data_IF_233309708547
#
_entry.id   IF_233309708547
#
_cell.length_a   1.000
_cell.length_b   1.000
_cell.length_c   1.000
_cell.angle_alpha   90.00
_cell.angle_beta   90.00
_cell.angle_gamma   90.00
#
_symmetry.space_group_name_H-M   'P 1'
#
loop_
_entity.id
_entity.type
_entity.pdbx_description
1 polymer ?
#
# COMPACT_ATOMS: atom_id res chain seq x y z
N UNK A 1 -50.75 32.29 -19.35
CA UNK A 1 -49.20 32.34 -19.03
C UNK A 1 -49.10 31.04 -18.24
N UNK A 2 -48.51 29.70 -18.95
CA UNK A 2 -48.26 28.68 -17.86
C UNK A 2 -46.76 28.64 -17.80
N UNK A 3 -46.62 28.76 -16.90
CA UNK A 3 -44.91 29.02 -16.50
C UNK A 3 -44.20 27.09 -16.39
N UNK A 4 -43.54 27.58 -17.41
CA UNK A 4 -42.61 25.81 -18.21
C UNK A 4 -41.94 25.61 -16.70
N UNK A 5 -42.58 24.42 -16.50
CA UNK A 5 -41.01 23.61 -15.35
C UNK A 5 -40.00 22.88 -15.84
N UNK A 6 -39.16 23.83 -15.01
CA UNK A 6 -37.78 23.62 -15.45
C UNK A 6 -37.85 21.95 -15.56
N UNK A 7 -36.84 21.32 -16.06
CA UNK A 7 -36.34 19.72 -16.27
C UNK A 7 -35.54 19.75 -15.19
N UNK A 8 -35.98 19.05 -14.45
CA UNK A 8 -34.87 18.54 -13.15
C UNK A 8 -34.11 17.89 -14.03
N UNK A 9 -32.78 18.09 -14.12
CA UNK A 9 -32.16 17.01 -14.33
C UNK A 9 -31.61 15.81 -13.71
N UNK A 10 -30.78 14.18 -14.63
CA UNK A 10 -31.58 13.57 -13.67
C UNK A 10 -30.44 13.40 -12.76
N UNK A 11 -30.41 12.52 -11.21
CA UNK A 11 -29.49 12.57 -10.69
C UNK A 11 -28.07 12.25 -10.78
N UNK A 12 -27.19 12.50 -10.84
CA UNK A 12 -25.79 11.84 -11.15
C UNK A 12 -25.56 11.31 -9.88
N UNK A 13 -25.43 9.96 -10.31
CA UNK A 13 -24.89 8.65 -9.62
C UNK A 13 -23.60 9.14 -8.80
N UNK A 14 -23.99 9.52 -7.73
CA UNK A 14 -22.94 9.57 -7.05
C UNK A 14 -21.95 8.57 -7.00
N UNK A 15 -20.43 8.48 -7.19
CA UNK A 15 -19.51 7.65 -7.29
C UNK A 15 -19.67 6.56 -6.15
N UNK A 16 -19.69 5.49 -5.85
CA UNK A 16 -19.01 4.28 -5.48
C UNK A 16 -18.17 4.27 -4.55
N UNK A 17 -16.95 4.41 -5.95
CA UNK A 17 -15.28 4.25 -5.47
C UNK A 17 -14.91 5.59 -6.18
N UNK A 18 -14.11 5.85 -5.08
CA UNK A 18 -12.97 7.14 -5.55
C UNK A 18 -11.59 6.43 -5.56
N UNK A 19 -11.09 6.27 -6.69
CA UNK A 19 -9.58 5.50 -6.95
C UNK A 19 -8.67 6.54 -7.30
N UNK A 20 -7.69 7.03 -6.43
CA UNK A 20 -6.89 7.53 -6.20
C UNK A 20 -5.23 7.02 -7.02
N UNK A 21 -4.72 8.51 -7.83
CA UNK A 21 -3.92 7.87 -8.93
C UNK A 21 -2.94 8.81 -8.80
N UNK A 22 -1.63 8.60 -8.46
CA UNK A 22 -0.54 9.65 -7.97
C UNK A 22 0.04 9.31 -9.33
N UNK A 23 0.83 10.47 -10.03
CA UNK A 23 1.03 10.28 -11.49
C UNK A 23 2.68 11.54 -11.37
N UNK A 24 3.73 10.57 -11.89
CA UNK A 24 4.67 11.60 -12.13
C UNK A 24 5.32 10.80 -12.93
N UNK A 25 5.48 11.18 -14.58
CA UNK A 25 6.57 10.80 -14.98
C UNK A 25 6.38 9.56 -15.93
N UNK A 26 4.89 9.21 -16.17
CA UNK A 26 4.44 7.54 -16.52
C UNK A 26 4.49 7.58 -17.66
N UNK A 27 4.93 8.07 -18.67
CA UNK A 27 4.59 7.57 -20.26
C UNK A 27 6.10 6.59 -20.24
N UNK A 28 5.40 5.55 -21.05
CA UNK A 28 3.99 5.33 -21.75
C UNK A 28 2.86 4.83 -21.03
N UNK A 29 3.66 3.85 -19.72
CA UNK A 29 2.67 2.99 -19.02
C UNK A 29 1.22 3.66 -18.68
N UNK A 30 1.00 5.02 -18.49
CA UNK A 30 0.12 6.20 -18.00
C UNK A 30 -1.22 5.48 -19.08
N UNK A 31 -1.07 5.34 -20.16
CA UNK A 31 -2.12 5.32 -21.08
C UNK A 31 -2.97 3.95 -21.09
N UNK A 32 -2.25 3.15 -20.79
CA UNK A 32 -3.11 1.51 -20.57
C UNK A 32 -3.43 1.96 -18.56
N UNK A 33 -2.49 2.14 -17.73
CA UNK A 33 -3.17 2.16 -16.61
C UNK A 33 -4.44 3.32 -16.45
N UNK A 34 -4.03 4.53 -17.10
CA UNK A 34 -6.08 5.21 -16.55
C UNK A 34 -6.81 4.14 -17.46
N UNK A 35 -6.80 3.95 -18.85
CA UNK A 35 -7.42 2.80 -19.43
C UNK A 35 -8.11 1.54 -18.32
N UNK A 36 -7.29 0.97 -17.63
CA UNK A 36 -8.09 0.14 -17.36
C UNK A 36 -8.36 -0.08 -15.86
N UNK A 37 -8.77 1.60 -15.60
CA UNK A 37 -9.41 1.96 -14.45
C UNK A 37 -11.23 2.50 -15.21
N UNK A 38 -10.66 3.30 -16.00
CA UNK A 38 -11.81 4.08 -16.64
C UNK A 38 -12.82 2.94 -17.39
N UNK A 39 -12.17 1.62 -17.57
CA UNK A 39 -12.66 0.25 -18.74
C UNK A 39 -13.67 -0.53 -17.00
N UNK A 40 -13.66 -0.01 -15.91
CA UNK A 40 -14.24 -0.94 -15.08
C UNK A 40 -15.68 -1.05 -14.92
N UNK A 41 -16.49 -2.59 -14.66
CA UNK A 41 -17.77 -2.69 -15.21
C UNK A 41 -18.40 -3.51 -13.33
N UNK A 42 -19.52 -3.16 -13.51
CA UNK A 42 -20.06 -3.16 -12.29
C UNK A 42 -20.41 -2.14 -11.25
N UNK A 43 -19.41 -1.19 -11.31
CA UNK A 43 -19.21 -0.10 -10.02
C UNK A 43 -18.90 1.45 -10.79
N UNK A 44 -19.46 2.08 -10.05
CA UNK A 44 -19.84 3.79 -10.57
C UNK A 44 -18.60 4.11 -9.80
N UNK A 45 -17.60 5.14 -10.49
CA UNK A 45 -16.26 5.39 -9.97
C UNK A 45 -15.80 6.70 -10.22
N UNK A 46 -15.27 7.42 -9.57
CA UNK A 46 -14.44 8.54 -9.89
C UNK A 46 -13.12 8.39 -9.73
N UNK A 47 -12.33 8.65 -11.19
CA UNK A 47 -10.71 8.74 -11.50
C UNK A 47 -10.32 10.22 -10.89
N UNK A 48 -9.56 10.38 -10.03
CA UNK A 48 -8.69 11.33 -9.80
C UNK A 48 -7.32 11.38 -9.62
N UNK A 49 -6.78 12.20 -10.61
CA UNK A 49 -5.53 12.10 -11.24
C UNK A 49 -4.45 12.70 -10.34
N UNK A 50 -3.51 12.82 -9.40
CA UNK A 50 -2.63 13.45 -9.28
C UNK A 50 -1.50 13.83 -9.55
N UNK A 51 -1.37 14.41 -10.67
CA UNK A 51 -0.03 15.28 -11.00
C UNK A 51 0.97 15.37 -10.90
N UNK A 52 2.11 14.95 -10.83
CA UNK A 52 3.05 15.98 -9.37
C UNK A 52 4.28 16.61 -10.40
N UNK A 53 4.12 17.46 -11.32
CA UNK A 53 4.84 18.26 -11.80
C UNK A 53 5.51 17.04 -13.49
N UNK A 54 4.50 16.29 -14.09
CA UNK A 54 5.45 15.64 -15.09
C UNK A 54 5.63 16.68 -15.86
N UNK A 55 6.90 16.00 -16.69
CA UNK A 55 7.43 16.83 -18.10
C UNK A 55 7.78 15.98 -19.04
N UNK A 56 7.00 14.55 -19.43
CA UNK A 56 7.07 13.41 -20.16
C UNK A 56 6.02 13.54 -21.21
N UNK A 57 5.39 14.34 -21.25
CA UNK A 57 3.63 14.37 -21.97
C UNK A 57 2.49 13.89 -20.82
N UNK A 58 2.89 13.33 -19.81
CA UNK A 58 1.72 12.81 -18.73
C UNK A 58 0.75 13.38 -18.21
N UNK A 59 0.86 14.71 -18.46
CA UNK A 59 0.13 16.13 -17.45
C UNK A 59 -1.00 16.36 -19.13
N UNK A 60 -0.05 16.67 -20.37
CA UNK A 60 -0.73 17.17 -21.03
C UNK A 60 -1.71 15.78 -22.18
N UNK A 61 -1.20 15.04 -21.55
CA UNK A 61 -2.39 13.57 -22.50
C UNK A 61 -3.38 13.50 -21.30
N UNK A 62 -3.18 13.74 -20.20
CA UNK A 62 -4.23 13.75 -18.73
C UNK A 62 -5.61 14.90 -19.11
N UNK A 63 -4.60 15.93 -19.24
CA UNK A 63 -5.94 16.91 -19.01
C UNK A 63 -6.35 16.96 -20.64
N UNK A 64 -5.93 16.17 -21.48
CA UNK A 64 -6.54 16.05 -22.75
C UNK A 64 -8.06 15.36 -22.88
N UNK A 65 -7.49 13.89 -21.91
CA UNK A 65 -8.35 12.81 -21.72
C UNK A 65 -9.82 13.57 -20.78
N UNK A 66 -9.49 14.03 -19.81
CA UNK A 66 -10.34 14.88 -18.79
C UNK A 66 -11.06 15.44 -19.58
N UNK A 67 -11.00 16.40 -20.53
CA UNK A 67 -11.67 17.33 -21.72
C UNK A 67 -12.38 16.58 -22.51
N UNK A 68 -11.96 15.74 -22.98
CA UNK A 68 -12.54 14.36 -23.58
C UNK A 68 -13.92 13.78 -23.12
N UNK A 69 -13.91 13.07 -22.01
CA UNK A 69 -14.58 12.45 -21.32
C UNK A 69 -15.93 13.55 -20.57
N UNK A 70 -15.33 14.28 -20.55
CA UNK A 70 -16.56 15.78 -19.93
C UNK A 70 -17.25 16.09 -21.29
N UNK A 71 -16.63 16.48 -22.31
CA UNK A 71 -17.72 16.00 -23.92
C UNK A 71 -18.18 15.19 -24.00
N UNK A 72 -17.69 14.04 -23.63
CA UNK A 72 -18.57 12.62 -23.87
C UNK A 72 -20.00 12.56 -23.04
N UNK A 73 -19.99 13.12 -21.25
CA UNK A 73 -20.72 13.10 -20.70
C UNK A 73 -21.95 14.08 -21.07
N UNK A 74 -21.65 15.00 -21.98
CA UNK A 74 -22.84 16.49 -22.39
C UNK A 74 -23.46 15.84 -23.57
N UNK A 75 -22.70 14.72 -24.62
CA UNK A 75 -23.13 14.15 -25.50
C UNK A 75 -24.28 13.05 -25.03
N UNK A 76 -23.52 11.99 -24.00
CA UNK A 76 -24.54 11.16 -23.57
C UNK A 76 -25.71 11.91 -22.49
N UNK A 77 -26.17 12.72 -21.80
CA UNK A 77 -26.89 13.41 -21.45
C UNK A 77 -28.22 13.83 -22.17
N UNK A 78 -27.84 14.16 -23.60
CA UNK A 78 -28.52 14.92 -25.28
C UNK A 78 -28.90 13.44 -25.53
N UNK A 79 -28.18 12.18 -25.40
CA UNK A 79 -28.39 10.85 -26.42
C UNK A 79 -28.86 10.17 -25.34
N UNK A 80 -29.41 10.19 -24.24
CA UNK A 80 -30.16 9.35 -23.40
C UNK A 80 -31.81 9.51 -23.32
N UNK A 81 -32.12 9.12 -24.41
CA UNK A 81 -33.57 9.04 -25.23
C UNK A 81 -33.46 7.84 -25.65
N UNK A 82 -32.12 7.37 -26.16
CA UNK A 82 -32.44 5.84 -27.10
C UNK A 82 -31.06 4.77 -26.95
N UNK A 83 -31.64 4.12 -25.93
CA UNK A 83 -30.73 2.60 -26.57
C UNK A 83 -30.11 1.70 -25.28
N UNK A 84 -30.31 0.79 -25.07
CA UNK A 84 -29.56 -0.24 -24.17
C UNK A 84 -29.03 -1.19 -24.95
N UNK A 85 -27.44 -1.74 -24.49
CA UNK A 85 -27.56 -3.15 -24.49
C UNK A 85 -26.57 -3.53 -25.68
N UNK A 86 -25.37 -3.57 -25.59
CA UNK A 86 -24.39 -4.53 -26.42
C UNK A 86 -23.70 -5.03 -25.40
N UNK A 87 -23.53 -6.56 -25.52
CA UNK A 87 -22.37 -7.25 -24.58
C UNK A 87 -21.67 -7.77 -25.90
N UNK A 88 -20.44 -7.68 -25.14
CA UNK A 88 -18.82 -8.48 -25.90
C UNK A 88 -18.80 -9.13 -24.41
N UNK A 89 -18.44 -10.31 -25.16
CA UNK A 89 -18.03 -11.46 -24.56
C UNK A 89 -16.55 -11.48 -23.61
N UNK A 90 -16.71 -11.98 -22.12
CA UNK A 90 -15.50 -11.32 -20.96
C UNK A 90 -14.76 -12.25 -21.72
N UNK A 91 -14.24 -13.25 -22.08
CA UNK A 91 -13.31 -14.14 -22.65
C UNK A 91 -11.91 -13.26 -23.34
N UNK A 92 -12.69 -12.83 -24.47
CA UNK A 92 -11.78 -12.68 -25.55
C UNK A 92 -11.55 -10.98 -24.80
N UNK A 93 -11.76 -10.40 -23.91
CA UNK A 93 -11.22 -9.27 -23.41
C UNK A 93 -10.02 -9.14 -22.62
N UNK A 94 -10.18 -10.35 -21.59
CA UNK A 94 -9.15 -10.86 -20.37
C UNK A 94 -7.71 -11.61 -21.26
N UNK A 95 -8.23 -11.84 -22.81
CA UNK A 95 -6.77 -12.51 -23.49
C UNK A 95 -6.01 -11.22 -23.88
N UNK A 96 -7.03 -9.50 -24.13
CA UNK A 96 -6.26 -9.03 -24.65
C UNK A 96 -5.80 -8.00 -23.88
N UNK A 97 -6.14 -8.05 -22.73
CA UNK A 97 -5.39 -7.04 -21.46
C UNK A 97 -4.53 -8.06 -20.75
N UNK A 98 -4.13 -9.80 -20.28
CA UNK A 98 -3.00 -10.53 -20.50
C UNK A 98 -2.03 -9.82 -21.27
N UNK A 99 -2.24 -9.57 -22.90
CA UNK A 99 -1.24 -9.69 -23.64
C UNK A 99 -0.60 -7.94 -23.06
N UNK A 100 -1.41 -7.12 -23.13
CA UNK A 100 -0.92 -5.70 -22.39
C UNK A 100 0.09 -5.46 -21.47
N UNK A 101 0.08 -6.61 -20.53
CA UNK A 101 0.58 -6.67 -19.33
C UNK A 101 1.90 -7.08 -19.81
N UNK A 102 2.11 -8.30 -20.68
CA UNK A 102 3.45 -8.70 -20.50
C UNK A 102 4.76 -8.52 -20.94
N UNK A 103 4.41 -6.99 -21.73
CA UNK A 103 6.12 -6.54 -21.92
C UNK A 103 6.26 -5.63 -20.53
N UNK A 104 7.41 -5.43 -20.99
CA UNK A 104 8.36 -4.42 -19.75
C UNK A 104 9.18 -3.59 -21.01
N UNK A 105 9.18 -3.90 -21.58
CA UNK A 105 9.60 -3.11 -22.85
C UNK A 105 8.92 -1.77 -22.98
N UNK A 106 9.01 -0.50 -22.94
CA UNK A 106 8.62 0.46 -22.70
C UNK A 106 8.36 1.39 -24.27
N UNK A 107 8.81 0.73 -25.12
CA UNK A 107 9.28 1.20 -26.71
C UNK A 107 8.47 0.44 -27.11
N UNK A 108 8.30 -1.38 -26.67
CA UNK A 108 7.19 -1.61 -27.29
C UNK A 108 5.63 -2.03 -26.85
N UNK A 109 5.39 -1.34 -25.72
CA UNK A 109 4.21 -0.99 -25.35
C UNK A 109 3.34 -0.39 -26.13
N UNK A 110 2.34 -0.92 -26.37
CA UNK A 110 0.89 -0.04 -27.04
C UNK A 110 0.54 0.92 -25.69
N UNK A 111 0.82 2.07 -26.75
CA UNK A 111 -0.02 3.57 -26.17
C UNK A 111 -0.87 3.54 -26.54
N UNK A 112 -2.15 4.57 -26.28
CA UNK A 112 -3.52 4.89 -26.70
C UNK A 112 -3.50 6.25 -26.32
N UNK A 113 -4.14 6.76 -27.37
CA UNK A 113 -4.67 7.68 -28.03
C UNK A 113 -5.91 8.66 -26.56
N UNK A 114 -6.10 9.78 -27.01
CA UNK A 114 -6.96 10.34 -26.45
C UNK A 114 -8.51 9.98 -26.44
N UNK A 115 -8.89 9.71 -27.65
CA UNK A 115 -9.52 9.44 -28.11
C UNK A 115 -10.24 7.86 -28.16
N UNK A 116 -9.12 7.11 -28.40
CA UNK A 116 -9.30 5.26 -28.06
C UNK A 116 -10.28 5.54 -26.31
N UNK A 117 -9.18 6.25 -25.77
CA UNK A 117 -9.77 5.72 -24.10
C UNK A 117 -10.75 6.28 -23.98
N UNK A 118 -11.06 7.45 -24.55
CA UNK A 118 -12.24 8.20 -24.23
C UNK A 118 -13.46 7.41 -24.49
N UNK A 119 -13.55 6.92 -25.54
CA UNK A 119 -14.80 5.94 -26.08
C UNK A 119 -14.89 4.93 -26.05
N UNK A 120 -14.02 4.10 -25.04
CA UNK A 120 -14.07 2.75 -24.47
C UNK A 120 -14.51 2.70 -23.00
N UNK A 121 -14.09 4.14 -22.57
CA UNK A 121 -14.36 4.05 -20.96
C UNK A 121 -15.83 3.94 -20.71
N UNK A 122 -16.25 3.35 -19.55
CA UNK A 122 -17.55 2.90 -19.15
C UNK A 122 -18.28 4.36 -18.87
N UNK A 123 -19.24 4.56 -19.24
CA UNK A 123 -20.21 5.60 -18.81
C UNK A 123 -20.30 5.60 -16.95
N UNK A 124 -20.09 4.92 -16.29
CA UNK A 124 -20.35 5.49 -14.83
C UNK A 124 -18.95 5.53 -14.35
N UNK A 125 -17.85 5.92 -15.19
CA UNK A 125 -16.83 6.58 -14.80
C UNK A 125 -16.61 7.34 -15.46
N UNK A 126 -16.25 8.51 -13.68
CA UNK A 126 -15.63 10.29 -14.19
C UNK A 126 -14.24 10.26 -13.99
N UNK A 127 -13.21 11.06 -14.72
CA UNK A 127 -12.15 11.74 -14.30
C UNK A 127 -12.15 13.06 -13.90
N UNK A 128 -11.27 13.10 -13.14
CA UNK A 128 -10.71 14.70 -12.60
C UNK A 128 -8.90 14.63 -12.46
N UNK A 129 -8.33 15.74 -12.90
CA UNK A 129 -6.93 16.04 -12.92
C UNK A 129 -6.51 17.52 -12.19
N UNK A 130 -5.65 16.73 -10.92
CA UNK A 130 -4.91 17.79 -10.23
C UNK A 130 -3.66 17.80 -10.32
N UNK A 131 -3.14 19.18 -11.09
CA UNK A 131 -1.77 19.76 -11.36
C UNK A 131 -1.10 20.45 -10.26
N UNK A 132 -0.24 19.42 -9.88
CA UNK A 132 0.76 19.69 -8.83
C UNK A 132 1.79 20.68 -8.50
N UNK A 133 1.99 21.56 -9.23
CA UNK A 133 3.47 22.36 -9.56
C UNK A 133 3.91 23.00 -8.57
N UNK A 134 5.42 22.21 -8.35
CA UNK A 134 6.27 22.43 -7.52
C UNK A 134 7.12 23.11 -7.64
N UNK A 135 7.88 24.15 -6.85
CA UNK A 135 9.52 24.50 -6.97
C UNK A 135 10.33 23.28 -6.78
N UNK A 136 11.46 22.30 -7.45
CA UNK A 136 12.26 21.62 -7.40
C UNK A 136 12.94 22.06 -5.93
N UNK A 137 13.48 23.32 -5.99
CA UNK A 137 14.15 24.01 -5.16
C UNK A 137 13.69 23.60 -3.89
N UNK A 138 12.84 24.02 -3.36
CA UNK A 138 11.54 24.24 -1.89
C UNK A 138 11.30 22.60 -2.07
N UNK A 139 10.53 21.79 -2.74
CA UNK A 139 9.40 20.86 -1.97
C UNK A 139 10.21 19.43 -2.87
N UNK A 140 10.75 18.54 -2.95
CA UNK A 140 10.94 17.50 -3.68
C UNK A 140 9.48 16.84 -3.87
N UNK A 141 9.46 16.37 -5.52
CA UNK A 141 8.58 15.20 -5.63
C UNK A 141 8.51 14.54 -5.06
N UNK A 142 6.72 13.92 -4.50
CA UNK A 142 5.82 12.96 -3.61
C UNK A 142 4.91 12.55 -4.18
N UNK A 143 4.86 10.95 -3.93
CA UNK A 143 3.49 10.60 -3.82
C UNK A 143 2.46 10.82 -3.32
N UNK A 144 3.02 10.69 -1.86
CA UNK A 144 1.81 11.07 -0.63
C UNK A 144 1.38 12.65 -0.33
N UNK A 145 2.04 13.73 -1.42
CA UNK A 145 1.39 14.40 -1.29
C UNK A 145 0.32 14.61 -2.56
N UNK A 146 0.57 14.10 -3.59
CA UNK A 146 -0.69 13.41 -4.65
C UNK A 146 -1.67 13.05 -4.24
N UNK A 147 -1.60 11.95 -3.70
CA UNK A 147 -2.36 11.28 -3.26
C UNK A 147 -3.05 11.84 -2.15
N UNK A 148 -3.09 12.75 -1.10
CA UNK A 148 -3.54 13.80 -0.11
C UNK A 148 -4.29 14.38 -1.20
N UNK A 149 -3.83 15.47 -2.56
CA UNK A 149 -4.60 16.15 -2.88
C UNK A 149 -6.05 15.38 -3.96
N UNK A 150 -5.79 14.04 -4.51
CA UNK A 150 -6.35 13.49 -4.95
C UNK A 150 -7.52 12.86 -3.93
N UNK A 151 -7.40 12.61 -2.39
CA UNK A 151 -8.16 11.89 -1.67
C UNK A 151 -9.11 13.44 -0.96
N UNK A 152 -8.57 14.62 -0.57
CA UNK A 152 -9.49 15.96 -0.51
C UNK A 152 -10.36 16.57 -1.55
N UNK A 153 -9.92 15.74 -2.84
CA UNK A 153 -10.85 16.47 -4.00
C UNK A 153 -11.71 15.32 -4.10
N UNK A 154 -11.63 13.82 -3.21
CA UNK A 154 -12.51 12.75 -3.90
C UNK A 154 -13.86 12.44 -2.91
N UNK A 155 -15.41 12.04 -3.45
CA UNK A 155 -16.22 11.93 -2.83
C UNK A 155 -16.90 10.88 -2.28
N UNK A 156 -16.38 9.43 -3.19
CA UNK A 156 -16.97 8.15 -3.33
C UNK A 156 -16.95 7.31 -1.67
N UNK A 157 -17.95 6.12 -1.24
CA UNK A 157 -17.77 5.89 -0.13
C UNK A 157 -17.01 4.88 0.49
N UNK A 158 -16.12 4.43 -0.71
CA UNK A 158 -14.88 3.65 -0.91
C UNK A 158 -13.85 4.63 -1.93
N UNK A 159 -13.09 4.43 -0.95
CA UNK A 159 -11.36 4.69 -1.61
C UNK A 159 -10.77 3.42 -2.35
N UNK A 160 -10.34 3.31 -3.32
CA UNK A 160 -8.94 2.79 -4.07
C UNK A 160 -8.07 3.49 -4.95
N UNK A 161 -6.74 2.93 -5.01
CA UNK A 161 -5.62 3.77 -5.44
C UNK A 161 -5.29 2.61 -6.65
N UNK A 162 -4.58 3.31 -7.81
CA UNK A 162 -3.86 2.96 -8.80
C UNK A 162 -2.89 3.34 -9.13
N UNK A 163 -1.82 2.61 -9.17
CA UNK A 163 0.01 3.76 -9.29
C UNK A 163 -0.41 3.48 -11.33
N UNK A 164 0.39 5.01 -11.59
CA UNK A 164 0.29 5.25 -13.02
C UNK A 164 0.62 4.43 -14.03
N UNK A 165 1.46 3.47 -13.53
CA UNK A 165 2.26 2.35 -14.20
C UNK A 165 1.99 0.91 -14.47
N UNK A 166 0.77 0.69 -13.46
CA UNK A 166 0.20 -0.53 -13.31
C UNK A 166 -1.32 -0.94 -13.84
N UNK A 167 -1.25 -2.43 -13.96
CA UNK A 167 -3.06 -2.44 -14.39
C UNK A 167 -4.01 -3.70 -13.79
N UNK A 168 -5.14 -3.10 -13.57
CA UNK A 168 -6.32 -4.10 -13.20
C UNK A 168 -7.43 -4.64 -13.86
N UNK A 169 -7.63 -5.44 -14.23
CA UNK A 169 -8.60 -6.38 -14.85
C UNK A 169 -10.51 -5.39 -14.95
N UNK A 170 -11.30 -5.81 -15.67
CA UNK A 170 -12.32 -5.45 -15.84
C UNK A 170 -13.08 -5.13 -14.73
N UNK A 171 -13.34 -5.99 -13.81
CA UNK A 171 -14.26 -6.63 -12.68
C UNK A 171 -13.48 -5.89 -11.15
N UNK A 172 -12.27 -5.43 -11.35
CA UNK A 172 -11.56 -5.06 -9.79
C UNK A 172 -11.89 -5.00 -8.64
N UNK A 173 -12.33 -3.32 -8.60
CA UNK A 173 -13.31 -2.49 -7.84
C UNK A 173 -14.79 -3.08 -7.47
N UNK A 174 -15.64 -3.75 -8.35
CA UNK A 174 -16.50 -3.97 -8.10
C UNK A 174 -16.20 -5.70 -7.08
N UNK A 175 -15.23 -6.03 -7.17
CA UNK A 175 -15.40 -7.36 -6.87
C UNK A 175 -14.47 -7.18 -4.96
N UNK A 176 -13.73 -5.83 -5.23
CA UNK A 176 -13.16 -5.37 -4.16
C UNK A 176 -14.22 -4.97 -2.60
N UNK A 177 -15.14 -4.13 -3.47
CA UNK A 177 -16.62 -3.61 -3.31
C UNK A 177 -17.18 -4.74 -2.40
N UNK A 178 -18.01 -5.31 -2.73
CA UNK A 178 -18.07 -6.77 -2.69
C UNK A 178 -17.55 -7.63 -1.65
N UNK A 179 -16.41 -7.83 -1.44
CA UNK A 179 -15.90 -8.16 -0.59
C UNK A 179 -15.67 -7.41 0.98
N UNK A 180 -16.02 -6.18 0.54
CA UNK A 180 -15.78 -5.39 1.77
C UNK A 180 -17.32 -5.20 1.99
N UNK A 181 -17.99 -4.95 1.64
CA UNK A 181 -19.63 -4.51 2.06
C UNK A 181 -20.32 -5.74 2.67
N UNK A 182 -20.27 -7.11 1.87
CA UNK A 182 -21.09 -7.92 1.70
C UNK A 182 -20.33 -8.97 2.42
N UNK A 183 -19.27 -9.64 2.16
CA UNK A 183 -18.72 -10.64 2.92
C UNK A 183 -17.64 -10.49 3.93
N UNK A 184 -17.04 -9.53 4.62
CA UNK A 184 -16.32 -9.14 5.27
C UNK A 184 -16.48 -7.82 5.90
N UNK A 185 -17.51 -7.70 6.39
CA UNK A 185 -18.13 -6.30 6.86
C UNK A 185 -17.09 -6.12 7.98
N UNK A 186 -16.54 -6.58 8.96
CA UNK A 186 -16.30 -6.07 9.64
C UNK A 186 -14.38 -5.53 9.28
N UNK A 187 -13.89 -6.02 8.20
CA UNK A 187 -12.75 -5.47 7.60
C UNK A 187 -13.16 -3.64 7.87
N UNK A 188 -12.10 -3.44 7.88
CA UNK A 188 -11.68 -1.34 7.61
C UNK A 188 -11.06 -1.66 5.98
N UNK A 189 -10.54 -2.32 5.73
CA UNK A 189 -10.06 -2.61 4.31
C UNK A 189 -9.77 -4.15 3.48
N UNK A 190 -9.84 -3.53 2.49
CA UNK A 190 -10.07 -5.11 1.58
C UNK A 190 -8.79 -4.79 0.77
N UNK A 191 -7.51 -5.58 0.19
CA UNK A 191 -6.80 -5.90 -0.14
C UNK A 191 -6.96 -6.93 -1.61
N UNK A 192 -6.75 -7.25 -2.69
CA UNK A 192 -6.13 -8.31 -3.58
C UNK A 192 -4.74 -8.76 -3.63
N UNK A 193 -4.89 -9.88 -4.04
CA UNK A 193 -3.87 -10.75 -4.50
C UNK A 193 -3.17 -10.26 -5.87
N UNK A 194 -1.61 -9.72 -5.48
CA UNK A 194 -1.33 -9.51 -7.06
C UNK A 194 -0.75 -10.72 -7.72
N UNK A 195 -0.46 -9.88 -9.28
CA UNK A 195 0.33 -10.80 -10.60
C UNK A 195 1.14 -9.86 -10.90
N UNK A 196 2.43 -10.13 -10.43
CA UNK A 196 3.80 -9.69 -11.36
C UNK A 196 3.48 -9.40 -13.10
N UNK A 197 3.68 -8.31 -13.87
CA UNK A 197 4.06 -8.38 -15.58
C UNK A 197 4.63 -7.63 -15.50
N UNK A 198 5.08 -7.52 -16.69
CA UNK A 198 6.17 -7.11 -17.27
C UNK A 198 8.50 -7.81 -17.13
N UNK A 199 8.38 -7.28 -16.29
CA UNK A 199 10.09 -7.86 -16.39
C UNK A 199 10.62 -9.34 -15.12
N UNK A 200 10.63 -10.23 -15.18
CA UNK A 200 10.74 -11.71 -14.45
C UNK A 200 11.52 -11.42 -13.30
N UNK A 201 11.48 -11.63 -12.19
CA UNK A 201 12.79 -11.92 -11.61
C UNK A 201 12.61 -12.96 -10.48
N UNK A 202 12.99 -13.61 -10.58
CA UNK A 202 12.73 -14.78 -9.26
C UNK A 202 12.81 -14.07 -7.65
N UNK A 203 13.38 -13.52 -7.54
CA UNK A 203 13.29 -12.08 -6.04
C UNK A 203 12.05 -12.41 -5.97
N UNK A 204 11.42 -11.56 -7.03
CA UNK A 204 9.74 -10.79 -7.29
C UNK A 204 8.78 -12.04 -6.63
N UNK A 205 9.00 -13.14 -7.93
CA UNK A 205 8.49 -14.06 -7.97
C UNK A 205 7.89 -14.90 -6.47
N UNK A 206 9.09 -14.74 -5.47
CA UNK A 206 9.21 -14.96 -4.42
C UNK A 206 8.35 -14.37 -3.63
N UNK A 207 8.55 -12.92 -3.83
CA UNK A 207 7.83 -11.71 -2.84
C UNK A 207 5.94 -11.87 -3.22
N UNK A 208 5.75 -12.53 -4.70
CA UNK A 208 4.46 -12.64 -4.77
C UNK A 208 4.03 -13.49 -4.32
N UNK A 209 4.66 -14.85 -4.17
CA UNK A 209 4.27 -16.20 -3.68
C UNK A 209 4.22 -15.85 -2.18
N UNK A 210 4.85 -15.06 -1.49
CA UNK A 210 4.59 -15.18 -0.09
C UNK A 210 3.69 -14.00 0.23
N UNK A 211 3.25 -12.44 -0.41
CA UNK A 211 2.89 -11.59 0.13
C UNK A 211 1.11 -11.77 -0.43
N UNK A 212 0.89 -12.60 -1.05
CA UNK A 212 -0.41 -13.56 -1.83
C UNK A 212 -1.07 -14.86 -0.95
N UNK A 213 0.36 -15.28 -0.41
CA UNK A 213 -0.14 -16.07 0.69
C UNK A 213 -0.72 -15.11 1.96
N UNK A 214 -0.72 -14.35 2.31
CA UNK A 214 -1.43 -13.09 3.46
C UNK A 214 -2.89 -13.32 3.40
N UNK A 215 -4.06 -13.55 3.70
CA UNK A 215 -5.25 -14.14 3.20
C UNK A 215 -6.08 -13.48 4.86
N UNK A 216 -5.48 -13.32 5.63
CA UNK A 216 -6.22 -12.96 7.45
C UNK A 216 -5.97 -11.38 7.44
N UNK A 217 -6.61 -10.80 8.12
CA UNK A 217 -6.16 -9.81 8.91
C UNK A 217 -5.12 -9.69 9.59
N UNK A 218 -4.98 -11.09 10.50
CA UNK A 218 -4.37 -11.76 11.41
C UNK A 218 -2.49 -11.76 10.93
N UNK A 219 -2.77 -12.18 9.38
CA UNK A 219 -1.64 -13.10 8.56
C UNK A 219 -0.97 -11.46 8.18
N UNK A 220 -1.73 -10.22 7.98
CA UNK A 220 -1.25 -9.25 7.03
C UNK A 220 -0.62 -8.37 8.21
N UNK A 221 -1.75 -8.09 9.44
CA UNK A 221 -1.11 -7.12 10.39
C UNK A 221 0.92 -7.90 11.07
N UNK A 222 0.77 -9.21 11.09
CA UNK A 222 1.58 -10.05 11.80
C UNK A 222 3.03 -9.76 11.07
N UNK A 223 2.72 -10.06 9.79
CA UNK A 223 3.71 -10.29 8.66
C UNK A 223 4.44 -8.91 8.44
N UNK A 224 3.64 -8.00 8.62
CA UNK A 224 4.33 -6.33 8.35
C UNK A 224 5.49 -5.76 8.23
N UNK A 225 6.35 -6.54 9.94
CA UNK A 225 7.73 -6.65 10.26
C UNK A 225 8.49 -7.39 9.29
N UNK A 226 8.17 -8.31 8.08
CA UNK A 226 8.90 -9.08 7.70
C UNK A 226 9.34 -8.24 6.18
N UNK A 227 8.14 -7.32 5.55
CA UNK A 227 7.85 -6.99 4.18
C UNK A 227 6.62 -6.29 4.25
N UNK A 228 6.96 -5.61 3.14
CA UNK A 228 5.21 -4.62 3.06
C UNK A 228 4.10 -5.96 2.92
N UNK A 229 2.98 -6.25 3.28
CA UNK A 229 2.09 -7.41 3.18
C UNK A 229 1.39 -7.36 2.04
N UNK A 230 0.81 -6.37 1.35
CA UNK A 230 -0.09 -5.87 0.45
C UNK A 230 0.64 -4.35 -0.15
N UNK A 231 0.60 -4.73 -0.91
CA UNK A 231 0.59 -3.51 -1.77
C UNK A 231 -0.61 -2.33 -1.90
N UNK A 232 -0.04 -1.00 -1.08
CA UNK A 232 -1.73 -0.17 -0.67
C UNK A 232 -2.26 -0.33 -2.15
N UNK A 233 -1.91 0.04 -3.43
CA UNK A 233 -2.46 0.41 -4.74
C UNK A 233 -3.17 -1.15 -4.84
N UNK A 234 -2.86 -1.96 -4.06
CA UNK A 234 -4.58 -3.05 -4.43
C UNK A 234 -5.73 -3.25 -3.61
N UNK A 235 -5.61 -2.09 -2.75
CA UNK A 235 -6.44 -1.93 -1.69
C UNK A 235 -7.58 -1.17 -1.95
N UNK A 236 -9.01 -1.16 -1.45
CA UNK A 236 -10.13 -0.30 -1.40
C UNK A 236 -10.50 -0.09 0.29
N UNK A 237 -10.32 0.77 0.81
CA UNK A 237 -10.57 1.35 1.88
C UNK A 237 -11.95 1.78 2.36
N UNK A 238 -12.53 1.61 3.41
CA UNK A 238 -13.56 2.42 3.64
C UNK A 238 -13.65 3.73 3.93
N UNK A 239 -14.01 5.01 3.27
CA UNK A 239 -13.74 6.31 3.28
C UNK A 239 -14.01 6.90 5.23
N UNK A 240 -14.80 6.29 5.63
CA UNK A 240 -15.10 6.28 7.28
C UNK A 240 -13.71 6.34 7.56
N UNK A 241 -13.28 5.16 7.55
CA UNK A 241 -11.99 4.55 8.30
C UNK A 241 -10.95 5.28 7.83
N UNK A 242 -10.25 5.81 6.58
CA UNK A 242 -9.42 6.50 6.24
C UNK A 242 -9.25 7.83 6.90
N UNK A 243 -10.96 8.57 6.97
CA UNK A 243 -10.86 9.65 7.94
C UNK A 243 -10.52 9.56 9.55
N UNK A 244 -11.05 8.88 9.91
CA UNK A 244 -10.31 8.04 11.42
C UNK A 244 -9.13 8.01 11.63
N UNK A 245 -8.35 7.04 10.38
CA UNK A 245 -6.99 7.03 10.55
C UNK A 245 -6.19 8.49 9.91
N UNK A 246 -6.49 9.45 9.42
CA UNK A 246 -6.08 10.50 8.68
C UNK A 246 -6.16 11.59 10.51
N UNK A 247 -6.99 10.97 11.22
CA UNK A 247 -7.34 12.40 12.42
C UNK A 247 -6.31 11.69 12.88
N UNK A 248 -5.57 10.35 13.42
CA UNK A 248 -4.70 9.69 14.22
C UNK A 248 -3.57 10.12 13.48
N UNK A 249 -3.07 9.96 12.45
CA UNK A 249 -2.09 11.05 11.89
C UNK A 249 -1.81 12.16 12.11
N UNK A 250 -0.41 12.40 12.99
CA UNK A 250 0.66 13.77 12.90
C UNK A 250 0.48 14.44 11.49
N UNK A 251 0.34 15.75 12.02
CA UNK A 251 0.32 16.71 10.76
C UNK A 251 -1.19 16.89 9.94
N UNK A 252 -1.82 15.73 10.17
CA UNK A 252 -3.01 15.26 9.38
C UNK A 252 -3.13 14.90 7.68
N UNK A 253 -2.10 14.41 7.28
CA UNK A 253 -1.38 13.63 6.18
C UNK A 253 -1.65 12.26 6.15
N UNK A 254 -2.58 11.69 5.34
CA UNK A 254 -3.15 10.12 5.63
C UNK A 254 -1.42 9.56 4.84
N UNK A 255 -1.21 10.39 3.51
CA UNK A 255 -0.29 9.54 2.82
C UNK A 255 1.04 10.57 3.20
N UNK A 256 2.12 10.28 3.94
CA UNK A 256 3.13 10.94 4.36
C UNK A 256 4.03 11.14 3.17
N UNK A 257 5.13 11.82 3.09
CA UNK A 257 5.96 12.43 2.59
C UNK A 257 7.69 12.41 3.20
N UNK A 258 8.31 11.67 3.57
CA UNK A 258 9.30 12.04 4.29
C UNK A 258 10.57 12.02 3.50
N UNK A 259 11.46 13.37 3.74
CA UNK A 259 12.50 13.15 3.40
C UNK A 259 13.90 13.74 3.84
N UNK A 260 14.58 13.03 4.14
CA UNK A 260 15.82 13.93 4.53
C UNK A 260 16.71 15.01 3.72
N UNK A 261 16.49 16.31 5.03
CA UNK A 261 17.45 17.62 4.35
C UNK A 261 18.00 18.03 5.53
N UNK A 262 18.87 18.96 5.16
CA UNK A 262 19.73 19.40 5.98
C UNK A 262 19.80 19.25 7.32
N UNK A 263 20.34 17.81 7.50
CA UNK A 263 20.20 16.95 8.99
C UNK A 263 18.92 17.06 9.43
N UNK A 264 17.34 17.53 9.16
CA UNK A 264 16.63 16.99 9.59
C UNK A 264 15.36 15.92 8.45
N UNK A 265 14.26 15.76 9.21
CA UNK A 265 13.67 14.83 8.59
C UNK A 265 12.26 15.72 8.43
N UNK A 266 11.54 16.23 6.81
CA UNK A 266 10.74 17.01 6.67
C UNK A 266 9.60 15.90 5.85
N UNK A 267 8.30 16.72 6.51
CA UNK A 267 7.27 15.99 5.82
C UNK A 267 6.69 17.13 4.80
N UNK A 268 6.95 16.56 3.48
CA UNK A 268 6.19 17.17 2.54
C UNK A 268 4.88 17.07 1.91
N UNK A 269 4.24 15.92 2.40
CA UNK A 269 2.73 15.69 2.41
C UNK A 269 1.60 16.55 2.65
N UNK A 270 1.93 17.48 3.56
CA UNK A 270 0.96 18.37 4.13
C UNK A 270 0.63 19.75 3.35
N UNK A 271 1.28 20.59 2.38
CA UNK A 271 1.11 21.21 1.47
C UNK A 271 1.96 21.55 0.32
N UNK A 272 1.12 21.94 -1.06
CA UNK A 272 1.16 21.80 -2.20
C UNK A 272 2.19 22.92 -2.32
N UNK A 273 2.28 24.06 -1.19
CA UNK A 273 2.95 25.65 -1.65
C UNK A 273 4.51 25.22 -0.73
N UNK A 274 4.81 23.78 -0.52
CA UNK A 274 5.85 23.43 0.22
C UNK A 274 6.22 23.29 1.79
N UNK A 275 5.45 24.63 2.35
CA UNK A 275 5.42 24.09 3.62
C UNK A 275 5.99 22.72 4.64
N UNK A 276 6.75 22.74 4.85
CA UNK A 276 7.01 21.04 5.13
C UNK A 276 6.88 21.08 6.53
N UNK A 277 6.42 19.91 7.51
CA UNK A 277 6.12 20.00 8.61
C UNK A 277 7.75 18.93 8.93
N UNK A 278 8.46 19.64 10.32
CA UNK A 278 9.52 19.01 11.01
C UNK A 278 8.99 17.52 12.01
N UNK A 279 9.35 16.15 11.39
CA UNK A 279 9.68 15.02 11.82
C UNK A 279 10.92 15.17 13.03
N UNK A 280 10.37 14.28 13.81
CA UNK A 280 11.54 14.36 15.21
C UNK A 280 12.67 13.61 15.22
N UNK A 281 13.13 12.88 13.90
CA UNK A 281 14.44 12.01 14.30
C UNK A 281 15.01 12.22 12.72
N UNK A 282 16.49 12.35 12.72
CA UNK A 282 17.09 12.56 11.09
C UNK A 282 16.85 11.45 10.19
N UNK A 283 16.62 10.02 10.87
CA UNK A 283 16.92 8.47 9.87
C UNK A 283 15.25 8.61 9.99
N UNK A 284 14.35 9.17 10.30
CA UNK A 284 12.92 8.50 10.19
C UNK A 284 12.77 8.90 8.81
N UNK A 285 13.40 8.47 7.38
CA UNK A 285 12.29 8.64 6.41
C UNK A 285 12.23 7.53 5.35
N UNK A 286 11.46 7.36 4.96
CA UNK A 286 11.32 6.20 4.57
C UNK A 286 9.90 6.26 3.18
N UNK A 287 9.45 4.69 2.76
CA UNK A 287 8.67 5.18 1.27
C UNK A 287 7.29 5.26 1.87
N UNK A 288 6.05 5.29 1.05
CA UNK A 288 4.70 5.80 1.58
C UNK A 288 4.07 4.77 1.73
N UNK A 289 4.23 3.36 1.52
CA UNK A 289 3.04 2.70 1.40
C UNK A 289 4.12 1.90 2.72
N UNK A 290 5.11 1.90 3.10
CA UNK A 290 5.59 1.16 4.80
C UNK A 290 5.20 1.58 5.67
N UNK A 291 5.16 3.27 5.60
CA UNK A 291 5.04 4.06 6.45
C UNK A 291 3.52 3.81 6.83
N UNK A 292 2.71 3.96 6.05
CA UNK A 292 0.82 3.71 5.53
C UNK A 292 0.23 2.41 6.15
N UNK A 293 1.14 1.35 5.88
CA UNK A 293 0.58 0.03 6.53
C UNK A 293 1.07 -0.06 8.02
N UNK A 294 2.34 0.60 8.26
CA UNK A 294 2.75 0.03 9.71
C UNK A 294 1.94 1.28 10.77
N UNK A 295 1.86 2.64 10.19
CA UNK A 295 0.57 3.30 10.76
C UNK A 295 -0.56 2.69 11.15
N UNK A 296 -1.26 2.11 9.87
CA UNK A 296 -3.01 2.10 9.99
C UNK A 296 -2.64 0.87 11.06
N UNK A 297 -1.64 -0.27 10.74
CA UNK A 297 -2.21 -1.54 11.94
C UNK A 297 -1.54 -0.78 13.19
N UNK A 298 -0.60 -0.05 13.60
CA UNK A 298 -0.24 0.39 15.20
C UNK A 298 -1.45 1.41 15.83
N UNK A 299 -2.56 1.96 14.40
CA UNK A 299 -3.48 2.49 15.15
C UNK A 299 -4.82 1.51 15.19
N UNK A 300 -4.42 0.56 15.19
CA UNK A 300 -5.77 -0.61 15.56
C UNK A 300 -6.66 -1.06 14.31
N UNK A 301 -6.50 -0.35 13.30
CA UNK A 301 -7.04 -0.57 11.97
C UNK A 301 -6.86 -2.25 11.13
N UNK A 302 -7.67 -2.88 11.04
CA UNK A 302 -7.55 -4.11 10.29
C UNK A 302 -7.75 -4.30 8.93
N UNK A 303 -6.92 -5.16 8.12
CA UNK A 303 -7.13 -5.60 6.70
C UNK A 303 -7.31 -6.44 6.45
N UNK A 304 -8.30 -6.83 5.14
CA UNK A 304 -8.18 -8.79 4.64
C UNK A 304 -7.85 -8.59 3.94
N UNK A 305 -7.24 -9.93 3.02
CA UNK A 305 -7.47 -10.40 1.42
C UNK A 305 -7.51 -11.38 0.63
N UNK A 306 -8.73 -10.53 -0.23
CA UNK A 306 -9.21 -11.65 -1.34
C UNK A 306 -8.36 -12.67 -1.81
N UNK A 307 -8.57 -13.72 -2.37
CA UNK A 307 -7.48 -14.50 -3.03
C UNK A 307 -8.17 -14.49 -4.63
N UNK A 308 -8.55 -13.58 -5.34
CA UNK A 308 -8.76 -12.81 -6.53
C UNK A 308 -7.02 -11.88 -6.94
N UNK A 309 -6.65 -12.28 -8.13
CA UNK A 309 -5.58 -11.61 -8.32
C UNK A 309 -6.32 -10.44 -9.47
N UNK A 310 -6.08 -9.12 -8.47
CA UNK A 310 -7.13 -8.12 -9.05
C UNK A 310 -6.18 -7.08 -8.96
N UNK A 311 -4.56 -7.06 -9.22
CA UNK A 311 -4.00 -5.95 -9.51
C UNK A 311 -2.61 -6.07 -10.29
N UNK A 312 -2.19 -5.99 -11.27
CA UNK A 312 -0.62 -6.23 -12.16
C UNK A 312 0.06 -5.49 -11.84
N UNK A 313 1.13 -5.59 -11.38
CA UNK A 313 2.05 -4.88 -10.96
C UNK A 313 3.91 -4.96 -11.35
N UNK A 314 3.66 -3.81 -12.24
CA UNK A 314 4.70 -3.73 -13.37
C UNK A 314 5.74 -3.92 -13.13
N UNK A 315 6.58 -4.56 -13.68
CA UNK A 315 8.20 -4.91 -13.11
C UNK A 315 8.94 -3.98 -14.28
N UNK A 316 10.14 -3.27 -14.17
CA UNK A 316 10.91 -2.64 -15.10
C UNK A 316 11.89 -1.95 -13.94
N UNK A 317 13.41 -1.69 -14.67
CA UNK A 317 14.87 -0.98 -14.10
C UNK A 317 14.39 0.06 -13.08
N UNK A 318 13.64 1.06 -13.88
CA UNK A 318 13.89 2.44 -13.38
C UNK A 318 12.83 2.42 -12.57
N UNK A 319 11.95 1.43 -11.65
CA UNK A 319 10.95 1.93 -10.49
C UNK A 319 11.70 2.37 -9.22
N UNK A 320 11.02 3.21 -8.69
CA UNK A 320 11.73 3.77 -7.39
C UNK A 320 11.37 2.75 -6.53
N UNK A 321 10.81 1.56 -6.32
CA UNK A 321 11.48 0.56 -5.40
C UNK A 321 12.95 -0.21 -5.62
N UNK A 322 13.54 0.06 -6.66
CA UNK A 322 14.89 0.20 -7.14
C UNK A 322 16.24 1.46 -6.86
N UNK A 323 15.36 2.24 -7.46
CA UNK A 323 16.56 3.08 -7.90
C UNK A 323 15.97 4.16 -6.40
N UNK A 324 15.40 4.15 -5.60
CA UNK A 324 15.04 5.53 -4.89
C UNK A 324 15.81 4.87 -3.47
N UNK A 325 16.29 5.89 -2.83
CA UNK A 325 17.09 5.50 -1.49
C UNK A 325 15.77 5.23 -0.34
N UNK A 326 14.95 6.12 -0.46
CA UNK A 326 13.66 5.79 0.81
C UNK A 326 13.18 4.29 0.80
N UNK A 327 13.59 3.57 -0.58
CA UNK A 327 12.99 2.31 -1.00
C UNK A 327 14.33 0.94 -0.26
N UNK A 328 15.62 1.40 -0.19
CA UNK A 328 16.50 1.00 0.31
C UNK A 328 16.15 -0.20 1.48
N UNK A 329 16.67 -1.61 2.08
CA UNK A 329 16.75 -2.39 2.63
C UNK A 329 17.16 -1.50 4.19
N UNK A 330 18.42 -0.36 3.91
CA UNK A 330 18.39 0.08 5.25
C UNK A 330 16.99 0.99 5.27
N UNK A 331 16.64 1.52 4.97
CA UNK A 331 15.24 2.33 5.15
C UNK A 331 14.23 1.75 5.67
N UNK A 332 13.76 0.95 4.68
CA UNK A 332 12.71 -0.60 5.31
C UNK A 332 12.30 -0.83 6.63
N UNK A 333 14.36 -1.04 7.12
CA UNK A 333 14.45 -1.69 8.05
C UNK A 333 14.23 -0.82 9.56
N UNK A 334 14.80 0.62 9.18
CA UNK A 334 14.70 1.30 10.13
C UNK A 334 13.31 2.07 10.24
N UNK A 335 12.57 1.99 9.57
CA UNK A 335 10.61 1.91 8.93
C UNK A 335 10.57 0.67 10.20
N UNK A 336 10.51 -0.54 9.91
CA UNK A 336 10.47 -1.45 10.42
C UNK A 336 10.76 -1.70 11.99
N UNK A 337 11.73 -1.57 12.48
CA UNK A 337 12.43 -0.97 13.92
C UNK A 337 11.91 0.09 14.42
N UNK A 338 11.27 1.26 13.96
CA UNK A 338 11.34 1.81 14.48
C UNK A 338 9.14 1.59 14.98
N UNK A 339 8.38 1.12 14.32
CA UNK A 339 6.64 0.69 14.20
C UNK A 339 7.38 -0.87 15.65
N UNK A 340 8.27 -1.13 14.93
CA UNK A 340 8.56 -2.54 15.84
C UNK A 340 8.83 -2.05 17.67
N UNK A 341 9.54 -1.46 17.81
CA UNK A 341 9.98 -0.39 19.21
C UNK A 341 8.27 -0.11 20.06
N UNK A 342 7.39 1.07 19.09
CA UNK A 342 6.50 1.06 19.07
C UNK A 342 5.25 0.35 19.97
N UNK A 343 5.05 -0.97 18.73
CA UNK A 343 4.16 -1.88 19.52
C UNK A 343 4.64 -2.57 20.46
N UNK A 344 5.89 -2.93 21.20
CA UNK A 344 6.36 -3.52 21.90
C UNK A 344 6.33 -2.93 23.15
N UNK A 345 6.56 -1.32 23.17
CA UNK A 345 6.06 -0.49 23.76
C UNK A 345 4.72 -0.45 24.43
N UNK A 346 4.01 -0.42 23.29
CA UNK A 346 2.39 -0.39 23.51
C UNK A 346 2.06 -1.48 24.04
N UNK A 347 2.62 -2.63 23.51
CA UNK A 347 1.66 -4.07 23.69
C UNK A 347 1.01 -4.48 22.46
N UNK A 348 1.21 -3.76 21.46
CA UNK A 348 0.57 -4.05 20.25
C UNK A 348 1.25 -5.26 19.45
N UNK A 349 1.91 -5.92 19.93
CA UNK A 349 2.91 -6.80 18.72
C UNK A 349 2.17 -7.81 18.48
N UNK A 350 1.59 -8.36 17.55
CA UNK A 350 0.65 -8.88 17.10
C UNK A 350 0.59 -10.54 17.05
N UNK A 351 1.47 -10.87 18.34
CA UNK A 351 1.49 -12.23 18.64
C UNK A 351 0.76 -12.67 19.73
N UNK A 352 -0.15 -14.15 19.35
CA UNK A 352 -1.03 -14.40 20.85
C UNK A 352 0.46 -15.38 21.37
N UNK A 353 0.53 -14.75 22.45
CA UNK A 353 -0.26 -15.83 23.44
C UNK A 353 -0.50 -15.13 24.73
N UNK A 354 -0.21 -13.78 25.29
CA UNK A 354 -0.17 -13.28 26.21
C UNK A 354 -0.26 -11.39 25.68
N UNK A 355 -1.46 -11.43 25.89
CA UNK A 355 -2.27 -10.08 25.40
C UNK A 355 -2.09 -8.93 26.28
N UNK A 356 -1.61 -9.11 26.99
CA UNK A 356 -1.42 -8.39 28.73
C UNK A 356 -0.19 -8.13 29.32
N UNK A 357 0.80 -8.89 28.70
CA UNK A 357 2.10 -8.80 29.51
C UNK A 357 2.73 -7.70 28.64
N UNK A 358 3.74 -6.62 29.96
CA UNK A 358 4.39 -5.82 29.58
C UNK A 358 5.90 -6.66 28.64
N UNK A 359 5.91 -6.30 27.46
CA UNK A 359 7.34 -6.78 27.06
C UNK A 359 9.24 -6.19 28.03
N UNK A 360 9.53 -6.56 27.95
CA UNK A 360 10.76 -6.45 29.22
C UNK A 360 11.78 -6.85 28.85
N UNK A 361 11.93 -7.56 27.78
CA UNK A 361 13.25 -7.96 26.78
C UNK A 361 12.87 -8.37 25.69
N UNK A 362 13.73 -8.04 24.97
CA UNK A 362 13.57 -8.52 23.25
C UNK A 362 14.79 -9.39 22.78
N UNK A 363 15.27 -10.59 22.05
CA UNK A 363 15.60 -11.43 22.20
C UNK A 363 16.09 -11.28 20.20
N UNK A 364 17.21 -10.86 19.40
CA UNK A 364 17.04 -10.94 18.33
C UNK A 364 18.01 -12.21 18.02
N UNK A 365 17.61 -13.35 16.60
CA UNK A 365 18.20 -14.30 16.81
C UNK A 365 18.48 -14.21 15.38
N UNK A 366 19.83 -13.79 14.85
CA UNK A 366 20.36 -14.27 13.56
C UNK A 366 21.58 -14.43 13.25
N UNK A 367 22.55 -13.60 11.89
CA UNK A 367 23.40 -13.80 11.88
C UNK A 367 24.35 -12.12 10.95
N UNK A 368 25.89 -12.35 11.48
CA UNK A 368 26.30 -11.66 10.73
C UNK A 368 25.52 -9.97 10.71
N UNK A 369 25.89 -9.17 9.55
CA UNK A 369 25.44 -7.58 9.32
C UNK A 369 24.32 -7.18 9.71
N UNK A 370 23.16 -8.29 9.15
CA UNK A 370 22.14 -7.97 9.56
C UNK A 370 21.63 -8.15 10.93
N UNK A 371 22.60 -9.29 11.85
CA UNK A 371 21.52 -8.75 13.40
C UNK A 371 22.02 -7.70 13.80
N UNK A 372 23.16 -7.54 13.29
CA UNK A 372 24.28 -6.05 14.11
C UNK A 372 23.00 -5.06 13.79
N UNK A 373 22.92 -4.68 12.55
CA UNK A 373 22.29 -3.55 12.00
C UNK A 373 20.83 -3.44 12.54
N UNK A 374 20.10 -4.95 13.04
CA UNK A 374 18.48 -4.83 13.89
C UNK A 374 18.83 -4.14 15.05
N UNK A 375 19.97 -5.01 15.48
CA UNK A 375 20.29 -4.79 17.13
C UNK A 375 20.65 -3.38 17.44
N UNK A 376 21.19 -2.63 16.12
CA UNK A 376 21.70 -1.41 16.71
C UNK A 376 20.18 -0.21 16.37
N UNK A 377 19.25 -0.19 15.66
CA UNK A 377 18.26 0.21 14.74
C UNK A 377 17.33 0.15 16.08
N UNK A 378 16.72 -1.05 16.37
CA UNK A 378 15.92 -1.63 17.86
C UNK A 378 16.53 -0.55 18.89
N UNK A 379 17.56 -1.05 19.16
CA UNK A 379 18.52 -0.15 20.89
C UNK A 379 18.12 1.42 20.44
N UNK A 380 18.64 1.54 19.43
CA UNK A 380 18.00 3.51 19.22
C UNK A 380 16.08 3.47 19.59
N UNK A 381 15.82 3.18 18.51
CA UNK A 381 14.22 3.51 18.62
C UNK A 381 13.81 3.21 19.65
N UNK A 382 13.94 1.94 20.11
CA UNK A 382 13.12 1.67 22.09
C UNK A 382 14.06 2.81 22.78
N UNK A 383 15.45 3.47 22.70
CA UNK A 383 15.86 4.29 23.66
C UNK A 383 15.29 5.51 23.39
N UNK A 384 14.80 5.94 22.43
CA UNK A 384 14.13 7.19 21.53
C UNK A 384 12.40 7.30 21.99
N UNK A 385 11.99 6.06 22.69
CA UNK A 385 10.23 5.56 22.47
C UNK A 385 10.30 5.99 24.03
N UNK A 386 10.83 5.18 24.56
CA UNK A 386 10.71 5.00 25.80
C UNK A 386 10.88 6.13 26.80
N UNK A 387 9.14 6.29 27.88
CA UNK A 387 9.33 7.46 28.31
C UNK A 387 10.14 7.55 29.63
N UNK A 388 10.74 8.45 30.49
CA UNK A 388 11.46 8.55 30.70
C UNK A 388 11.13 8.21 32.62
N UNK A 389 9.48 8.16 32.71
CA UNK A 389 9.87 7.35 34.00
C UNK A 389 9.52 5.48 33.91
N UNK A 390 9.46 5.02 32.22
CA UNK A 390 9.46 3.47 32.50
C UNK A 390 11.17 2.72 32.22
N UNK A 391 11.09 1.63 32.63
CA UNK A 391 12.52 0.65 32.57
C UNK A 391 12.34 1.14 30.97
N UNK A 392 13.56 0.80 30.36
CA UNK A 392 13.69 0.59 28.69
C UNK A 392 13.58 -1.20 28.86
N UNK A 393 13.39 -1.42 27.42
CA UNK A 393 13.36 -2.75 27.05
C UNK A 393 14.92 -3.69 26.68
N UNK A 394 15.52 -4.44 27.73
CA UNK A 394 16.19 -4.97 27.02
C UNK A 394 16.72 -5.69 25.80
N UNK A 395 17.71 -5.39 25.23
CA UNK A 395 17.85 -5.76 23.64
C UNK A 395 19.21 -6.76 23.80
N UNK A 396 18.74 -8.43 23.38
CA UNK A 396 20.26 -9.13 23.36
C UNK A 396 20.30 -9.54 21.88
N UNK A 397 21.25 -10.03 21.68
CA UNK A 397 21.79 -10.79 20.21
C UNK A 397 22.42 -11.65 20.27
N UNK A 398 21.71 -12.73 20.02
CA UNK A 398 22.18 -14.20 20.09
C UNK A 398 22.85 -14.83 18.70
N UNK A 399 24.14 -14.90 18.31
CA UNK A 399 24.23 -15.37 17.15
C UNK A 399 23.81 -17.00 16.62
N UNK A 400 22.65 -17.02 16.02
CA UNK A 400 21.82 -18.67 16.00
C UNK A 400 21.56 -18.76 14.68
N UNK A 401 23.08 -19.94 14.30
CA UNK A 401 22.69 -20.71 12.74
C UNK A 401 21.06 -21.56 12.57
N UNK A 402 20.66 -21.24 11.30
CA UNK A 402 19.73 -22.48 11.01
C UNK A 402 19.75 -24.03 11.42
N UNK A 403 18.64 -24.12 12.65
CA UNK A 403 18.52 -25.52 13.06
C UNK A 403 18.92 -26.14 14.46
N UNK A 404 19.48 -24.77 15.03
CA UNK A 404 20.34 -25.20 16.40
C UNK A 404 19.26 -24.66 17.89
N UNK A 405 18.37 -24.35 17.60
CA UNK A 405 17.10 -23.55 18.33
C UNK A 405 16.75 -24.89 19.40
N UNK A 406 17.12 -25.12 20.68
CA UNK A 406 16.48 -26.43 21.28
C UNK A 406 16.20 -25.10 22.51
N UNK A 407 14.79 -25.30 22.35
CA UNK A 407 13.46 -24.38 23.34
C UNK A 407 13.88 -25.31 24.27
N UNK A 408 13.61 -24.93 25.42
CA UNK A 408 13.45 -25.45 26.93
C UNK A 408 11.90 -24.82 27.17
N UNK A 409 11.21 -25.80 28.61
CA UNK A 409 10.14 -24.84 29.05
C UNK A 409 10.21 -23.89 29.95
N UNK A 410 11.46 -23.48 30.31
CA UNK A 410 12.16 -22.69 31.04
C UNK A 410 12.32 -21.24 30.18
N UNK A 411 12.91 -21.30 29.07
CA UNK A 411 12.72 -20.04 28.39
C UNK A 411 10.99 -19.47 27.94
N UNK A 412 10.25 -20.21 28.51
CA UNK A 412 8.67 -19.72 28.23
C UNK A 412 8.71 -18.34 29.31
N UNK A 413 8.91 -17.51 28.56
CA UNK A 413 8.55 -15.93 29.68
C UNK A 413 7.55 -14.85 28.41
N UNK A 414 5.96 -14.78 28.77
CA UNK A 414 5.62 -13.83 28.25
C UNK A 414 6.23 -12.40 28.24
N UNK A 415 7.08 -12.05 29.08
CA UNK A 415 7.73 -10.61 28.86
C UNK A 415 8.49 -10.69 27.84
N UNK A 416 9.11 -11.88 27.55
CA UNK A 416 10.58 -11.89 26.46
C UNK A 416 9.32 -11.86 25.11
N UNK A 417 10.44 -11.56 24.31
CA UNK A 417 9.85 -11.27 22.45
C UNK A 417 11.20 -11.83 21.94
N UNK A 418 10.99 -12.84 21.33
CA UNK A 418 11.85 -13.91 20.61
C UNK A 418 11.95 -13.33 18.80
N UNK A 419 12.75 -12.61 18.65
CA UNK A 419 12.33 -12.14 17.26
C UNK A 419 13.97 -12.54 16.52
N UNK A 420 12.96 -12.99 15.14
CA UNK A 420 14.39 -14.08 14.45
C UNK A 420 14.34 -12.89 12.64
N UNK A 421 16.02 -12.66 12.85
CA UNK A 421 16.17 -11.86 12.33
C UNK A 421 16.61 -12.45 10.49
N UNK A 422 16.36 -11.95 9.59
CA UNK A 422 16.61 -12.44 8.20
C UNK A 422 17.47 -11.66 6.44
N UNK A 423 17.85 -11.84 6.30
CA UNK A 423 18.62 -11.22 5.12
C UNK A 423 18.06 -12.21 3.41
N UNK A 424 17.23 -13.33 4.13
CA UNK A 424 17.13 -13.77 2.91
C UNK A 424 16.01 -15.26 2.90
N UNK A 425 15.51 -15.30 2.08
CA UNK A 425 13.83 -16.12 2.11
C UNK A 425 14.68 -17.52 2.34
N UNK A 426 15.49 -18.27 1.97
CA UNK A 426 15.84 -19.80 1.85
C UNK A 426 16.13 -19.75 3.62
N UNK A 427 16.97 -18.97 3.78
CA UNK A 427 17.53 -18.98 5.51
C UNK A 427 16.16 -19.24 6.33
N UNK A 428 15.54 -18.25 5.99
CA UNK A 428 13.99 -18.18 6.94
C UNK A 428 13.15 -19.36 6.82
N UNK A 429 12.82 -20.12 5.74
CA UNK A 429 12.54 -21.43 5.81
C UNK A 429 13.01 -22.61 6.75
N UNK A 430 14.26 -22.45 6.31
CA UNK A 430 14.89 -23.11 7.28
C UNK A 430 14.98 -22.91 8.54
N UNK A 431 14.98 -22.11 9.06
CA UNK A 431 15.22 -21.71 10.23
C UNK A 431 13.78 -21.91 10.61
N UNK A 432 12.58 -21.49 10.25
CA UNK A 432 10.76 -21.59 10.70
C UNK A 432 10.82 -22.95 10.39
N UNK A 433 10.96 -23.82 9.72
CA UNK A 433 11.38 -25.22 9.58
C UNK A 433 12.23 -26.01 10.88
N UNK A 434 13.03 -25.72 11.30
CA UNK A 434 13.82 -25.99 12.46
C UNK A 434 13.18 -25.27 14.07
N UNK A 435 12.74 -24.04 14.02
CA UNK A 435 11.52 -23.61 15.23
C UNK A 435 10.67 -24.10 15.60
N UNK A 436 9.65 -24.61 14.34
CA UNK A 436 8.40 -24.84 14.38
C UNK A 436 8.77 -26.75 14.67
N UNK A 437 9.60 -27.31 14.72
CA UNK A 437 10.06 -28.69 15.07
C UNK A 437 10.29 -28.65 16.61
N UNK A 438 10.97 -27.75 16.93
CA UNK A 438 11.66 -27.56 18.55
C UNK A 438 10.57 -26.95 19.39
N UNK A 439 9.58 -26.00 18.68
CA UNK A 439 8.61 -25.89 19.50
C UNK A 439 7.26 -26.66 19.86
N UNK A 440 7.21 -27.47 18.42
CA UNK A 440 6.02 -28.83 18.65
C UNK A 440 6.18 -29.52 19.44
N UNK A 441 7.41 -29.61 20.25
CA UNK A 441 7.96 -30.64 21.04
C UNK A 441 7.61 -30.16 22.69
N UNK A 442 7.06 -28.93 22.71
CA UNK A 442 6.64 -27.85 23.81
C UNK A 442 5.19 -28.55 24.70
N UNK A 443 5.12 -28.55 26.09
CA UNK A 443 3.46 -28.46 26.39
C UNK A 443 2.84 -27.08 26.09
N UNK A 444 1.71 -27.13 25.46
CA UNK A 444 0.83 -26.44 25.11
C UNK A 444 0.63 -24.81 26.25
N UNK A 445 0.93 -25.18 27.23
CA UNK A 445 1.24 -23.95 28.56
C UNK A 445 2.15 -23.42 27.92
N UNK A 446 3.55 -24.32 27.67
CA UNK A 446 4.77 -23.32 27.50
C UNK A 446 4.55 -22.51 26.45
N UNK A 447 4.27 -23.38 24.97
CA UNK A 447 4.19 -22.89 23.84
C UNK A 447 2.98 -21.25 23.86
N UNK A 448 1.93 -21.14 24.97
CA UNK A 448 1.09 -20.08 25.50
C UNK A 448 2.24 -18.73 25.64
N UNK A 449 3.18 -18.97 26.21
CA UNK A 449 3.90 -18.35 26.69
C UNK A 449 5.20 -17.63 26.35
N UNK A 450 5.46 -18.25 24.79
CA UNK A 450 6.43 -17.74 23.76
C UNK A 450 5.84 -16.98 23.10
N UNK A 451 6.63 -15.45 22.84
CA UNK A 451 6.27 -14.54 21.86
C UNK A 451 7.25 -14.23 20.89
N UNK A 452 7.18 -15.58 19.94
CA UNK A 452 7.76 -15.46 18.48
C UNK A 452 7.59 -14.74 17.54
N UNK A 453 8.60 -13.85 17.05
CA UNK A 453 8.49 -13.13 15.39
C UNK A 453 9.18 -13.64 14.70
N UNK A 454 8.76 -13.05 13.48
CA UNK A 454 10.00 -12.90 12.29
C UNK A 454 9.81 -11.58 11.45
N UNK A 455 10.96 -11.36 11.38
CA UNK A 455 11.42 -10.03 11.29
C UNK A 455 12.86 -9.83 10.38
N UNK A 456 12.36 -8.94 9.05
CA UNK A 456 13.53 -9.19 8.07
C UNK A 456 14.20 -7.81 7.49
#
# INVERSE_FOLDING_TARGET
MKRRRTTDAAPRLEPTVSVLMPCRNAMPWLTAAVRSVLTQRDVALELIVGDDASADGSRAWLLALERAMAARAVETEVTCLEREGGTRGAEAEDDEFEAEASTDDATKMRTYDVEEVAKVASGSCTMKVIAIDRDPGVSPSGQGLALNACFEASSGAFVGEMESDDLRPPHAFASLVRALQKENPEWDCVTSQIRLCGWEREGMKRFERWQNGLLTPEDLARERFLEIPALRASALFRREKLNEFRAKTHGGALYRDLWFRNGTVLDFAASPAGEAVADAQPHRWWPVDSDFWHRWFQNGFNAGKVPQKLYWWRQYANQSTRTHSRCSHEQLRKCKAYFFAAAALDGQLPYALAKKTPVKKIVLYGVGETLRAWCSDLQLEITAQTPSDRSTIEINATEHKPGWARWAETDADASVVHAFVFGMAPARAKIARAIDRSFKSLPESARKAFNVVYIA
#
